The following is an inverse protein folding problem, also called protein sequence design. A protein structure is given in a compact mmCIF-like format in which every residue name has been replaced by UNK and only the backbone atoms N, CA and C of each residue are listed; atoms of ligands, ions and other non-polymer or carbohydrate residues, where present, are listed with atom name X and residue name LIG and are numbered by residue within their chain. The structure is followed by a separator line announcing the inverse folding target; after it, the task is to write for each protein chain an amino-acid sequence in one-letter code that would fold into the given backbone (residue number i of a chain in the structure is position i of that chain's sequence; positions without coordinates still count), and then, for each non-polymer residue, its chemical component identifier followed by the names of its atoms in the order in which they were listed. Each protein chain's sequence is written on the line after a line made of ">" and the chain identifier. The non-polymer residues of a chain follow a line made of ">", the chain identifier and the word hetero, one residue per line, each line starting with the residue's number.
data_IF_377064705510
#
_entry.id   IF_377064705510
#
_cell.length_a   1.000
_cell.length_b   1.000
_cell.length_c   1.000
_cell.angle_alpha   90.00
_cell.angle_beta   90.00
_cell.angle_gamma   90.00
#
_symmetry.space_group_name_H-M   'P 1'
#
loop_
_entity.id
_entity.type
_entity.pdbx_description
1 polymer ?
#
# COMPACT_ATOMS: atom_id res chain seq x y z
N UNK A 1 22.03 -3.77 5.79
CA UNK A 1 22.65 -2.70 6.98
C UNK A 1 21.57 -2.24 8.01
N UNK A 2 21.39 -2.89 9.20
CA UNK A 2 20.48 -3.20 10.45
C UNK A 2 19.93 -1.22 10.76
N UNK A 3 21.25 -0.39 10.24
CA UNK A 3 20.66 0.86 10.55
C UNK A 3 19.73 1.45 9.52
N UNK A 4 19.71 1.19 8.65
CA UNK A 4 18.69 1.73 7.49
C UNK A 4 17.36 0.77 7.83
N UNK A 5 17.64 -0.39 8.11
CA UNK A 5 16.20 -1.01 8.30
C UNK A 5 15.74 -0.61 9.34
N UNK A 6 16.35 -0.18 10.28
CA UNK A 6 15.76 0.63 11.47
C UNK A 6 15.06 1.63 11.23
N UNK A 7 15.92 2.67 10.29
CA UNK A 7 15.07 4.08 10.30
C UNK A 7 13.97 3.73 9.16
N UNK A 8 14.02 2.66 8.11
CA UNK A 8 12.96 2.38 7.64
C UNK A 8 11.79 1.95 8.24
N UNK A 9 11.78 1.00 9.04
CA UNK A 9 10.99 0.56 10.22
C UNK A 9 10.30 1.99 10.93
N UNK A 10 11.28 3.19 11.34
CA UNK A 10 10.67 4.46 11.91
C UNK A 10 9.97 4.84 10.89
N UNK A 11 10.58 5.29 10.22
CA UNK A 11 9.91 5.84 8.94
C UNK A 11 8.45 5.19 8.53
N UNK A 12 7.89 4.18 8.92
CA UNK A 12 6.43 3.44 8.50
C UNK A 12 6.27 3.38 9.76
N UNK A 13 5.95 3.30 10.73
CA UNK A 13 5.53 3.41 11.96
C UNK A 13 5.34 5.15 12.00
N UNK A 14 6.03 5.83 12.12
CA UNK A 14 5.46 7.11 12.30
C UNK A 14 5.30 7.72 10.52
N UNK A 15 5.01 7.37 9.55
CA UNK A 15 4.12 7.92 8.38
C UNK A 15 3.04 9.04 8.75
N UNK A 16 2.48 9.29 7.86
CA UNK A 16 1.64 10.59 7.96
C UNK A 16 -0.04 9.46 8.02
N UNK A 17 -0.38 8.02 7.73
CA UNK A 17 -1.12 7.30 7.70
C UNK A 17 -1.25 6.09 8.99
N UNK A 18 0.18 6.53 9.68
CA UNK A 18 -0.08 5.54 10.99
C UNK A 18 -0.44 6.38 12.05
N UNK A 19 0.00 8.11 12.17
CA UNK A 19 -0.43 9.20 12.77
C UNK A 19 -1.94 9.41 12.48
N UNK A 20 -2.29 9.32 11.00
CA UNK A 20 -3.73 9.99 11.24
C UNK A 20 -4.60 8.80 11.37
N UNK A 21 -4.14 7.24 11.64
CA UNK A 21 -5.01 6.49 11.59
C UNK A 21 -5.00 5.75 13.23
N UNK A 22 -4.58 6.74 14.06
CA UNK A 22 -4.43 6.48 15.98
C UNK A 22 -5.23 5.78 16.12
N UNK A 23 -6.41 6.73 16.18
CA UNK A 23 -7.49 6.21 16.33
C UNK A 23 -8.55 5.25 16.38
N UNK A 24 -7.88 4.49 15.40
CA UNK A 24 -8.63 3.53 14.34
C UNK A 24 -7.73 2.01 14.77
N UNK A 25 -7.78 1.48 16.39
CA UNK A 25 -6.51 0.52 16.47
C UNK A 25 -6.60 -0.75 15.22
N UNK A 26 -7.92 -0.87 14.89
CA UNK A 26 -7.27 -2.40 13.70
C UNK A 26 -7.17 -2.11 12.63
N UNK A 27 -6.45 -0.36 12.32
CA UNK A 27 -6.03 0.35 10.78
C UNK A 27 -4.41 -0.27 11.41
N UNK A 28 -3.98 -0.31 12.54
CA UNK A 28 -2.51 0.07 12.89
C UNK A 28 -2.08 -2.26 12.86
N UNK A 29 -3.11 -2.85 13.19
CA UNK A 29 -2.69 -3.98 13.44
C UNK A 29 -1.92 -4.45 11.64
N UNK A 30 -3.34 -3.93 10.81
CA UNK A 30 -3.36 -4.07 9.54
C UNK A 30 -1.79 -3.42 8.80
N UNK A 31 -1.09 -2.57 9.55
CA UNK A 31 -0.04 -1.76 9.06
C UNK A 31 0.85 -2.74 9.72
N UNK A 32 1.02 -2.85 10.88
CA UNK A 32 2.04 -3.60 11.32
C UNK A 32 2.22 -4.86 10.62
N UNK A 33 1.19 -5.88 10.40
CA UNK A 33 1.23 -7.10 10.20
C UNK A 33 1.27 -7.28 8.31
N UNK A 34 1.38 -6.19 7.78
CA UNK A 34 1.43 -6.52 6.03
C UNK A 34 2.90 -6.62 5.12
N UNK A 35 3.84 -5.88 6.64
CA UNK A 35 5.22 -6.10 6.07
C UNK A 35 5.44 -7.64 6.27
N UNK A 36 5.55 -8.31 6.86
CA UNK A 36 5.42 -9.42 7.01
C UNK A 36 4.92 -10.55 5.54
N UNK A 37 4.02 -10.34 5.64
CA UNK A 37 3.31 -10.60 4.17
C UNK A 37 3.87 -10.80 3.04
N UNK A 38 4.49 -9.27 2.87
CA UNK A 38 5.49 -9.00 2.05
C UNK A 38 6.80 -9.71 2.04
N UNK A 39 7.26 -9.51 3.24
CA UNK A 39 8.50 -10.09 3.09
C UNK A 39 8.58 -11.83 3.01
N UNK A 40 7.66 -12.71 3.64
CA UNK A 40 7.29 -14.09 2.96
C UNK A 40 7.26 -14.26 2.07
N UNK A 41 6.64 -13.06 0.86
CA UNK A 41 6.31 -13.25 -0.76
C UNK A 41 7.85 -13.39 -1.27
N UNK A 42 8.69 -12.20 -0.51
CA UNK A 42 10.07 -12.03 -1.07
C UNK A 42 10.87 -13.20 -1.04
N UNK A 43 10.66 -13.86 0.58
CA UNK A 43 11.41 -15.06 1.07
C UNK A 43 10.60 -16.29 -0.29
N UNK A 44 9.81 -16.44 -0.19
CA UNK A 44 9.26 -17.51 -1.05
C UNK A 44 9.47 -17.93 -2.28
N UNK A 45 9.57 -16.53 -3.25
CA UNK A 45 10.00 -16.15 -4.59
C UNK A 45 11.22 -16.28 -4.72
N UNK A 46 12.31 -15.42 -4.20
CA UNK A 46 13.96 -15.27 -4.19
C UNK A 46 14.26 -16.77 -3.28
N UNK A 47 14.14 -17.38 -2.58
CA UNK A 47 14.97 -18.11 -1.63
C UNK A 47 14.34 -19.46 -1.36
N UNK A 48 12.90 -19.35 -1.78
CA UNK A 48 12.31 -20.52 -1.95
C UNK A 48 11.55 -21.25 -1.07
N UNK A 49 11.65 -20.52 -0.07
CA UNK A 49 11.44 -20.70 1.44
C UNK A 49 9.49 -20.90 1.41
N UNK A 50 9.34 -22.73 2.18
CA UNK A 50 7.62 -22.68 1.97
C UNK A 50 7.36 -22.54 3.37
N UNK A 51 6.03 -22.15 3.48
CA UNK A 51 4.97 -22.34 4.73
C UNK A 51 4.85 -20.49 5.19
N UNK A 52 5.59 -20.32 5.24
CA UNK A 52 5.70 -18.66 6.03
C UNK A 52 4.87 -17.94 5.27
N UNK A 53 4.57 -17.96 3.41
CA UNK A 53 3.84 -16.90 3.12
C UNK A 53 2.49 -17.07 3.30
N UNK A 54 2.20 -18.50 3.09
CA UNK A 54 0.11 -19.11 3.14
C UNK A 54 0.22 -18.66 5.23
N UNK A 55 1.26 -18.63 5.64
CA UNK A 55 0.92 -18.52 7.27
C UNK A 55 -0.03 -17.09 7.33
N UNK A 56 1.07 -15.98 7.15
CA UNK A 56 1.28 -14.90 6.69
C UNK A 56 -0.28 -14.25 5.80
N UNK A 57 -0.37 -14.58 4.97
CA UNK A 57 -1.69 -14.68 4.23
C UNK A 57 -3.08 -15.06 5.07
N UNK A 58 -3.31 -16.27 5.58
CA UNK A 58 -3.81 -16.60 6.47
C UNK A 58 -4.07 -15.45 7.73
N UNK A 59 -3.33 -15.33 8.42
CA UNK A 59 -3.31 -14.34 9.83
C UNK A 59 -3.66 -12.66 9.10
N UNK A 60 -3.34 -12.28 7.86
CA UNK A 60 -3.85 -11.04 7.62
C UNK A 60 -4.92 -10.54 7.16
N UNK A 61 -5.36 -11.64 6.75
CA UNK A 61 -7.22 -12.08 6.24
C UNK A 61 -7.81 -12.16 7.25
N UNK A 62 -7.56 -12.64 8.31
CA UNK A 62 -7.75 -12.97 9.80
C UNK A 62 -7.89 -11.98 10.46
N UNK A 63 -6.88 -10.92 10.70
CA UNK A 63 -7.11 -10.13 11.01
C UNK A 63 -8.25 -8.80 10.75
N UNK A 64 -8.09 -8.86 9.55
CA UNK A 64 -8.60 -7.50 8.37
C UNK A 64 -8.97 -8.02 7.35
N UNK A 65 -10.08 -9.08 6.91
CA UNK A 65 -10.57 -9.20 5.70
C UNK A 65 -10.95 -8.26 5.04
N UNK A 66 -11.38 -7.21 5.07
CA UNK A 66 -11.41 -5.92 4.44
C UNK A 66 -10.59 -5.09 3.99
N UNK A 67 -9.09 -4.98 4.97
CA UNK A 67 -8.16 -4.62 4.20
C UNK A 67 -7.30 -5.18 3.10
N UNK A 68 -7.52 -6.96 3.07
CA UNK A 68 -6.77 -7.82 2.59
C UNK A 68 -7.31 -7.51 1.39
N UNK A 69 -8.59 -7.23 0.78
CA UNK A 69 -8.69 -7.13 -0.18
C UNK A 69 -7.66 -6.18 -1.02
N UNK A 70 -7.65 -5.50 -0.49
CA UNK A 70 -6.49 -4.52 -1.09
C UNK A 70 -5.04 -4.78 -1.16
N UNK A 71 -4.76 -5.40 0.27
CA UNK A 71 -3.25 -6.39 0.47
C UNK A 71 -3.12 -7.08 -1.10
N UNK A 72 -4.72 -7.83 -1.21
CA UNK A 72 -4.22 -9.03 -2.47
C UNK A 72 -3.71 -8.37 -3.96
N UNK A 73 -4.49 -7.41 -4.13
CA UNK A 73 -4.65 -6.26 -5.04
C UNK A 73 -2.92 -5.68 -5.13
N UNK A 74 -2.66 -5.01 -4.25
CA UNK A 74 -1.52 -4.75 -3.77
C UNK A 74 -0.41 -5.46 -4.18
N UNK A 75 -0.31 -7.04 -3.60
CA UNK A 75 0.91 -8.36 -3.87
C UNK A 75 1.02 -8.62 -4.77
N UNK A 76 -0.78 -8.79 -5.81
CA UNK A 76 -0.33 -9.13 -7.41
C UNK A 76 0.45 -7.82 -8.39
N UNK A 77 0.24 -6.32 -7.91
CA UNK A 77 1.15 -5.28 -9.01
C UNK A 77 2.53 -5.16 -8.40
N UNK A 78 3.08 -5.57 -7.20
CA UNK A 78 4.27 -5.48 -6.54
C UNK A 78 4.97 -6.72 -7.38
N UNK A 79 4.54 -8.47 -6.95
CA UNK A 79 4.61 -9.41 -7.56
C UNK A 79 4.62 -9.10 -9.19
N UNK A 80 3.99 -8.54 -9.90
CA UNK A 80 4.64 -8.16 -11.40
C UNK A 80 5.50 -7.07 -11.73
N UNK A 81 5.55 -6.26 -11.01
CA UNK A 81 6.73 -4.62 -10.53
C UNK A 81 8.19 -5.48 -10.21
N UNK A 82 8.27 -6.73 -9.43
CA UNK A 82 9.48 -7.29 -9.41
C UNK A 82 9.70 -7.91 -10.12
N UNK A 83 8.87 -8.88 -10.87
CA UNK A 83 9.41 -9.47 -12.61
C UNK A 83 9.65 -8.82 -13.54
N UNK A 84 9.23 -7.68 -13.73
CA UNK A 84 9.35 -6.55 -14.42
C UNK A 84 11.16 -5.60 -14.42
N UNK A 85 10.85 -5.53 -13.01
CA UNK A 85 12.34 -5.37 -12.55
C UNK A 85 13.56 -6.59 -12.60
N UNK A 86 13.10 -7.51 -13.06
CA UNK A 86 13.82 -8.59 -12.91
C UNK A 86 14.67 -9.31 -11.41
N UNK A 87 13.73 -8.82 -10.40
CA UNK A 87 14.13 -9.06 -9.51
C UNK A 87 13.91 -10.39 -8.86
N UNK A 88 12.31 -11.04 -9.71
CA UNK A 88 11.51 -12.19 -9.66
C UNK A 88 12.20 -13.06 -10.91
N UNK A 89 12.31 -14.56 -10.54
CA UNK A 89 12.70 -15.23 -12.07
C UNK A 89 11.41 -15.88 -12.16
N UNK A 90 10.71 -15.46 -13.00
CA UNK A 90 9.41 -16.79 -13.10
C UNK A 90 9.20 -17.54 -13.72
N UNK A 91 9.26 -18.93 -13.20
CA UNK A 91 8.78 -20.33 -13.31
C UNK A 91 7.11 -20.53 -13.49
N UNK A 92 6.64 -21.47 -14.33
CA UNK A 92 5.43 -21.85 -13.88
C UNK A 92 4.99 -22.37 -12.52
N UNK A 93 5.90 -23.00 -12.75
CA UNK A 93 6.25 -24.14 -11.19
C UNK A 93 6.70 -23.76 -9.94
N UNK A 94 7.06 -22.22 -9.45
CA UNK A 94 7.25 -21.05 -9.01
C UNK A 94 5.35 -20.74 -8.83
N UNK A 95 5.26 -20.25 -10.10
CA UNK A 95 3.89 -19.20 -9.69
C UNK A 95 2.84 -20.55 -9.43
N UNK A 96 2.66 -21.36 -10.13
CA UNK A 96 1.77 -22.46 -9.34
C UNK A 96 1.86 -22.72 -7.87
N UNK A 97 2.70 -22.85 -7.62
CA UNK A 97 2.91 -22.89 -6.21
C UNK A 97 2.54 -21.69 -5.20
N UNK A 98 2.87 -20.39 -5.68
CA UNK A 98 2.39 -19.23 -5.10
C UNK A 98 1.19 -19.33 -5.10
N UNK A 99 0.33 -19.62 -5.85
CA UNK A 99 -1.33 -19.61 -6.39
C UNK A 99 -2.11 -20.70 -5.29
N UNK A 100 -1.16 -21.61 -4.82
CA UNK A 100 -1.61 -22.96 -3.74
C UNK A 100 -1.03 -22.39 -2.76
N UNK A 101 -0.23 -21.90 -2.54
CA UNK A 101 -0.05 -21.52 -1.73
C UNK A 101 -0.79 -20.02 -0.99
N UNK A 102 -1.42 -19.16 -1.76
CA UNK A 102 -2.46 -18.49 -1.39
C UNK A 102 -3.65 -18.76 -1.15
N UNK A 103 -3.99 -20.04 -2.29
CA UNK A 103 -5.50 -20.36 -1.91
C UNK A 103 -5.44 -21.11 -0.49
N UNK A 104 -4.49 -21.87 0.26
CA UNK A 104 -4.03 -22.81 1.49
C UNK A 104 -4.33 -21.23 2.02
N UNK A 105 -3.71 -20.53 2.41
CA UNK A 105 -3.40 -19.23 3.28
C UNK A 105 -5.25 -18.58 3.41
N UNK A 106 -5.73 -17.96 2.05
CA UNK A 106 -7.02 -18.06 2.28
C UNK A 106 -8.16 -18.88 2.67
N UNK A 107 -7.97 -19.94 2.22
CA UNK A 107 -8.49 -21.31 2.90
C UNK A 107 -8.96 -21.31 4.26
N UNK A 108 -7.90 -21.41 5.32
CA UNK A 108 -7.37 -21.14 6.46
C UNK A 108 -8.10 -19.82 7.20
N UNK A 109 -7.91 -18.72 6.13
CA UNK A 109 -9.10 -17.88 6.68
C UNK A 109 -10.61 -17.89 6.71
N UNK A 110 -10.97 -18.54 5.77
CA UNK A 110 -12.60 -19.01 5.79
C UNK A 110 -13.07 -19.30 6.66
N UNK A 111 -12.46 -19.48 7.91
CA UNK A 111 -13.50 -19.98 9.03
C UNK A 111 -14.22 -18.24 9.64
N UNK A 112 -13.81 -17.31 9.56
CA UNK A 112 -13.87 -15.70 9.29
C UNK A 112 -14.73 -14.98 8.21
N UNK A 113 -14.01 -15.74 7.15
CA UNK A 113 -14.31 -14.59 6.22
C UNK A 113 -15.45 -15.23 5.13
N UNK A 114 -15.87 -16.76 5.74
CA UNK A 114 -17.19 -17.29 5.52
C UNK A 114 -18.68 -16.75 5.60
N UNK A 115 -18.60 -16.58 7.57
CA UNK A 115 -19.64 -15.99 8.26
C UNK A 115 -19.66 -14.57 7.98
N UNK A 116 -18.09 -13.84 7.65
CA UNK A 116 -18.22 -12.50 7.31
C UNK A 116 -18.92 -11.96 5.99
N UNK A 117 -18.18 -12.54 4.60
CA UNK A 117 -19.38 -12.77 3.41
C UNK A 117 -20.58 -12.92 3.72
N UNK A 118 -21.19 -13.94 3.98
CA UNK A 118 -22.71 -13.83 4.47
C UNK A 118 -23.60 -13.07 4.55
N UNK A 119 -22.43 -12.51 5.85
CA UNK A 119 -23.89 -10.87 6.56
C UNK A 119 -23.33 -10.11 5.50
N UNK A 120 -22.09 -9.94 4.81
CA UNK A 120 -21.84 -8.46 3.73
C UNK A 120 -23.31 -8.69 3.05
N UNK A 121 -23.20 -10.29 2.25
CA UNK A 121 -24.10 -10.12 1.39
C UNK A 121 -25.86 -9.88 1.06
N UNK A 122 -25.78 -9.56 3.09
CA UNK A 122 -27.53 -9.17 3.43
C UNK A 122 -27.35 -7.72 3.98
N UNK A 123 -26.53 -7.02 3.38
CA UNK A 123 -26.04 -5.84 4.30
C UNK A 123 -26.33 -4.96 2.20
N UNK A 124 -27.17 -4.13 2.59
CA UNK A 124 -28.08 -3.25 1.58
C UNK A 124 -27.18 -1.82 0.68
N UNK A 125 -26.10 -1.78 1.67
CA UNK A 125 -24.92 -0.60 1.52
C UNK A 125 -23.57 -1.05 0.49
N UNK A 126 -23.95 -2.81 0.30
CA UNK A 126 -22.78 -2.79 -0.46
C UNK A 126 -23.33 -3.25 -1.85
N UNK A 127 -24.51 -2.90 -2.00
CA UNK A 127 -25.23 -3.09 -3.60
C UNK A 127 -25.12 -2.20 -4.33
N UNK A 128 -23.92 -0.86 -4.21
CA UNK A 128 -23.92 0.16 -4.93
C UNK A 128 -22.11 0.48 -5.52
N UNK A 129 -21.78 -0.68 -6.02
CA UNK A 129 -20.14 -0.32 -6.69
C UNK A 129 -20.38 0.59 -7.62
N UNK A 130 -19.25 1.37 -6.80
CA UNK A 130 -18.77 2.93 -7.77
C UNK A 130 -19.45 4.12 -6.78
N UNK A 131 -20.53 3.74 -6.08
CA UNK A 131 -21.60 4.90 -5.19
C UNK A 131 -21.26 6.35 -5.88
N UNK A 132 -21.35 6.49 -6.94
CA UNK A 132 -21.25 8.15 -7.74
C UNK A 132 -19.92 8.45 -8.21
N UNK A 133 -19.28 7.62 -8.25
CA UNK A 133 -17.82 8.32 -8.80
C UNK A 133 -18.15 7.81 -10.50
N UNK A 134 -17.11 8.69 -11.14
CA UNK A 134 -16.87 8.28 -13.12
C UNK A 134 -15.93 7.45 -12.42
N UNK A 135 -15.70 6.34 -13.93
CA UNK A 135 -14.89 5.42 -13.82
C UNK A 135 -13.26 5.95 -14.02
N UNK A 136 -13.06 7.09 -14.93
CA UNK A 136 -11.55 7.24 -14.98
C UNK A 136 -11.39 8.71 -14.38
N UNK A 137 -12.17 9.61 -14.02
CA UNK A 137 -12.55 11.14 -13.45
C UNK A 137 -13.01 10.57 -11.95
N UNK A 138 -12.87 11.32 -11.06
CA UNK A 138 -13.46 11.85 -9.64
C UNK A 138 -14.01 12.90 -9.88
N UNK A 139 -15.57 12.95 -9.16
CA UNK A 139 -16.46 13.55 -9.84
C UNK A 139 -16.30 15.21 -8.88
N UNK A 140 -14.99 14.67 -8.33
CA UNK A 140 -14.31 16.16 -7.23
C UNK A 140 -13.06 16.10 -7.73
N UNK A 141 -13.35 17.50 -8.43
CA UNK A 141 -11.39 18.28 -8.63
C UNK A 141 -10.64 18.33 -7.87
N UNK A 142 -11.27 18.19 -6.60
CA UNK A 142 -10.50 18.78 -4.76
C UNK A 142 -9.87 17.51 -4.46
N UNK A 143 -10.44 16.12 -5.26
CA UNK A 143 -9.78 14.72 -4.67
C UNK A 143 -8.41 15.01 -5.46
N UNK A 144 -7.97 15.31 -6.40
CA UNK A 144 -6.75 15.29 -7.46
C UNK A 144 -6.25 16.55 -6.37
N UNK A 145 -6.58 17.50 -5.86
CA UNK A 145 -5.57 18.03 -5.06
C UNK A 145 -5.27 17.55 -3.74
N UNK A 146 -6.27 16.61 -3.11
CA UNK A 146 -5.84 16.00 -2.00
C UNK A 146 -5.04 15.12 -2.20
N UNK A 147 -5.37 14.54 -2.92
CA UNK A 147 -3.94 13.33 -3.17
C UNK A 147 -2.44 14.08 -3.51
N UNK A 148 -2.68 15.12 -3.79
CA UNK A 148 -0.98 15.78 -4.09
C UNK A 148 -1.10 16.02 -2.81
N UNK A 149 -1.56 16.87 -2.14
CA UNK A 149 -1.44 17.42 -0.89
C UNK A 149 -0.88 16.69 0.33
N UNK A 150 -1.69 15.47 0.50
CA UNK A 150 -1.37 14.58 0.85
C UNK A 150 -0.02 13.78 1.40
N UNK A 151 0.78 13.80 0.47
CA UNK A 151 2.34 13.24 0.11
C UNK A 151 3.17 14.49 0.51
N UNK A 152 2.38 15.31 0.98
CA UNK A 152 3.89 16.53 1.05
C UNK A 152 3.62 17.02 2.36
N UNK A 153 2.39 17.24 2.93
CA UNK A 153 1.96 17.56 4.26
C UNK A 153 1.38 16.96 5.25
N UNK A 154 1.66 16.94 6.10
CA UNK A 154 1.27 16.18 7.54
C UNK A 154 -0.31 16.48 7.65
N UNK A 155 -0.97 15.08 7.65
CA UNK A 155 -2.21 15.11 7.79
C UNK A 155 -2.68 15.70 8.42
N UNK A 156 -4.37 16.15 8.75
CA UNK A 156 -4.93 17.32 9.22
C UNK A 156 -6.13 16.25 10.50
N UNK A 157 -5.46 16.54 11.69
CA UNK A 157 -6.17 15.90 12.72
C UNK A 157 -7.82 15.41 12.20
N UNK A 158 -8.22 14.06 12.59
CA UNK A 158 -9.57 13.67 11.74
C UNK A 158 -10.90 14.61 12.70
N UNK A 159 -10.98 15.06 13.57
CA UNK A 159 -11.75 15.74 14.02
C UNK A 159 -11.51 17.50 13.71
N UNK A 160 -10.71 17.98 13.04
CA UNK A 160 -10.53 19.33 12.42
C UNK A 160 -11.40 19.26 11.23
N UNK A 161 -11.73 20.32 10.66
CA UNK A 161 -12.25 21.13 9.23
C UNK A 161 -11.47 20.22 8.00
N UNK A 162 -11.78 19.97 7.28
CA UNK A 162 -10.85 19.53 6.15
C UNK A 162 -10.28 20.96 5.48
N UNK A 163 -8.92 20.82 5.18
CA UNK A 163 -8.73 22.05 4.28
C UNK A 163 -9.52 21.93 2.57
N UNK A 164 -10.17 20.98 2.49
CA UNK A 164 -11.13 21.28 1.20
C UNK A 164 -12.43 21.02 2.12
N UNK A 165 -13.10 22.23 2.26
CA UNK A 165 -14.11 22.38 2.75
C UNK A 165 -15.63 21.26 2.83
N UNK A 166 -15.79 20.31 1.74
CA UNK A 166 -17.04 19.40 1.78
C UNK A 166 -16.58 18.27 2.21
N UNK A 167 -16.36 18.19 3.76
CA UNK A 167 -16.57 16.43 4.16
C UNK A 167 -16.35 15.64 3.68
N UNK A 168 -16.04 15.08 2.66
CA UNK A 168 -15.99 14.13 1.38
C UNK A 168 -14.82 13.55 2.07
N UNK A 169 -13.71 14.14 2.04
CA UNK A 169 -12.57 13.52 2.31
C UNK A 169 -12.44 13.16 4.11
N UNK A 170 -12.76 13.68 4.85
CA UNK A 170 -13.13 13.36 6.22
C UNK A 170 -13.25 11.81 6.15
N UNK A 171 -12.38 11.18 7.12
CA UNK A 171 -11.96 9.80 7.26
C UNK A 171 -11.69 8.34 6.01
N UNK A 172 -11.71 9.43 5.01
CA UNK A 172 -11.01 8.65 3.56
C UNK A 172 -9.76 7.99 3.70
N UNK A 173 -8.99 8.50 4.98
CA UNK A 173 -6.99 8.12 5.45
C UNK A 173 -6.68 8.77 3.88
N UNK A 174 -6.61 9.28 3.44
CA UNK A 174 -5.73 10.14 2.28
C UNK A 174 -4.53 10.50 2.69
N UNK A 175 -3.60 9.48 3.27
CA UNK A 175 -2.23 10.38 3.68
C UNK A 175 -1.46 9.53 3.66
N UNK A 176 -0.27 10.05 2.69
CA UNK A 176 0.86 9.40 2.25
C UNK A 176 2.29 10.11 2.58
N UNK A 177 2.05 10.85 3.55
CA UNK A 177 3.24 11.97 3.76
C UNK A 177 4.13 11.09 4.66
N UNK A 178 5.59 10.96 4.12
CA UNK A 178 6.81 10.56 5.14
C UNK A 178 7.74 11.60 5.83
N UNK A 179 8.00 12.01 7.44
CA UNK A 179 8.33 12.96 7.94
C UNK A 179 9.82 12.75 7.46
N UNK A 180 10.56 13.78 8.12
CA UNK A 180 12.14 14.67 7.25
C UNK A 180 11.94 14.01 6.02
N UNK A 181 12.77 13.53 5.05
CA UNK A 181 13.09 13.58 3.70
C UNK A 181 12.66 12.91 3.39
N UNK A 182 11.34 11.51 3.71
CA UNK A 182 11.22 10.33 3.06
C UNK A 182 10.68 10.56 2.01
N UNK A 183 9.85 11.71 1.47
CA UNK A 183 9.21 11.96 0.20
C UNK A 183 10.18 12.37 -0.89
N UNK A 184 11.13 13.02 -0.31
CA UNK A 184 12.18 13.49 -1.16
C UNK A 184 13.11 12.52 -1.23
N UNK A 185 13.55 11.57 -0.63
CA UNK A 185 14.44 10.50 -0.78
C UNK A 185 13.86 9.40 -1.82
N UNK A 186 12.48 9.20 -1.78
CA UNK A 186 11.36 8.61 -2.31
C UNK A 186 11.78 8.97 -4.03
N UNK A 187 11.20 10.35 -4.51
CA UNK A 187 11.25 10.63 -5.71
C UNK A 187 12.84 10.99 -5.92
N UNK A 188 13.76 11.15 -5.16
CA UNK A 188 15.75 11.17 -5.98
C UNK A 188 15.74 9.56 -5.90
N UNK A 189 15.33 8.34 -5.41
CA UNK A 189 15.90 6.89 -5.27
C UNK A 189 14.39 7.07 -6.89
N UNK A 190 13.74 7.07 -7.45
CA UNK A 190 12.90 7.07 -8.41
C UNK A 190 13.71 7.57 -9.87
N UNK A 191 14.07 8.76 -9.35
CA UNK A 191 15.11 9.81 -10.52
C UNK A 191 16.15 8.70 -10.96
N UNK A 192 16.97 8.09 -10.00
CA UNK A 192 18.38 7.51 -9.90
C UNK A 192 18.30 6.29 -10.25
N UNK A 193 16.92 5.66 -9.73
CA UNK A 193 16.84 4.27 -10.40
C UNK A 193 15.49 3.58 -11.54
N UNK A 194 15.01 4.27 -12.17
CA UNK A 194 13.97 4.38 -13.16
C UNK A 194 13.66 2.87 -13.29
N UNK A 195 14.69 2.28 -13.65
CA UNK A 195 14.26 0.79 -13.54
C UNK A 195 14.26 -0.12 -12.51
N UNK A 196 14.16 0.52 -11.45
CA UNK A 196 13.85 -0.57 -10.14
C UNK A 196 12.91 -0.89 -10.04
N UNK A 197 12.30 -1.83 -9.90
CA UNK A 197 10.99 -2.51 -9.21
C UNK A 197 10.36 -2.21 -8.45
N UNK A 198 10.96 -1.27 -7.11
CA UNK A 198 10.40 0.03 -6.51
C UNK A 198 9.50 1.01 -7.18
N UNK A 199 10.86 1.40 -8.44
CA UNK A 199 10.61 2.18 -9.19
C UNK A 199 8.66 2.59 -9.71
N UNK A 200 8.88 0.92 -10.50
CA UNK A 200 7.60 0.67 -10.70
C UNK A 200 6.17 0.27 -10.12
N UNK A 201 6.36 -0.23 -8.78
CA UNK A 201 5.32 0.07 -7.29
C UNK A 201 4.87 1.34 -7.34
N UNK A 202 5.78 2.09 -7.44
CA UNK A 202 5.67 3.13 -7.09
C UNK A 202 5.12 4.08 -7.82
N UNK A 203 4.95 4.07 -8.94
CA UNK A 203 4.72 4.95 -10.70
C UNK A 203 3.39 4.19 -10.69
N UNK A 204 2.88 2.49 -10.69
CA UNK A 204 1.45 2.22 -10.31
C UNK A 204 0.91 2.43 -9.32
N UNK A 205 1.37 2.40 -8.08
CA UNK A 205 0.44 3.31 -7.17
C UNK A 205 0.16 4.55 -7.04
N UNK A 206 0.74 5.29 -7.75
CA UNK A 206 0.35 6.73 -8.09
C UNK A 206 -0.90 6.93 -9.19
N UNK A 207 -0.51 5.96 -9.89
CA UNK A 207 -1.51 5.49 -11.30
C UNK A 207 -2.89 5.24 -10.60
N UNK A 208 -2.70 4.15 -9.41
CA UNK A 208 -3.61 3.81 -8.87
C UNK A 208 -4.93 4.78 -8.07
N UNK A 209 -3.45 5.68 -7.21
CA UNK A 209 -4.16 6.94 -6.46
C UNK A 209 -5.18 7.70 -7.53
N UNK A 210 -4.80 8.14 -8.65
CA UNK A 210 -5.37 9.21 -9.52
C UNK A 210 -6.50 8.47 -10.68
N UNK A 211 -6.83 7.32 -10.49
CA UNK A 211 -7.63 6.83 -11.44
C UNK A 211 -8.57 6.05 -10.42
N UNK A 212 -9.72 6.34 -10.41
CA UNK A 212 -11.30 5.87 -9.38
C UNK A 212 -11.23 4.20 -9.62
N UNK A 213 -11.69 3.87 -10.82
CA UNK A 213 -11.57 2.37 -11.04
C UNK A 213 -10.19 1.60 -10.31
N UNK A 214 -8.84 2.31 -10.47
CA UNK A 214 -8.02 1.43 -10.17
C UNK A 214 -7.80 1.45 -8.30
N UNK A 215 -7.74 3.05 -7.90
CA UNK A 215 -8.14 2.66 -6.57
C UNK A 215 -8.95 1.94 -6.35
N UNK A 216 -10.69 2.05 -6.71
CA UNK A 216 -11.19 1.14 -6.26
C UNK A 216 -11.41 -0.56 -5.84
N UNK A 217 -10.70 -1.05 -7.00
CA UNK A 217 -10.18 -2.35 -6.68
C UNK A 217 -9.17 -2.93 -5.68
N UNK A 218 -9.34 -1.43 -4.83
CA UNK A 218 -8.39 -1.93 -3.71
C UNK A 218 -9.68 -2.29 -2.21
N UNK A 219 -10.84 -1.66 -2.63
CA UNK A 219 -11.88 -2.23 -2.14
C UNK A 219 -13.23 -3.06 -2.54
N UNK A 220 -12.20 -4.04 -3.41
CA UNK A 220 -13.34 -5.15 -4.59
C UNK A 220 -13.88 -4.16 -5.47
N UNK A 221 -13.71 -3.03 -5.88
CA UNK A 221 -14.14 -1.93 -6.69
C UNK A 221 -15.61 -1.73 -5.74
N UNK A 222 -16.12 -0.96 -4.39
CA UNK A 222 -17.21 -0.93 -3.44
C UNK A 222 -17.06 0.99 -3.51
N UNK A 223 -15.82 1.66 -3.73
CA UNK A 223 -15.69 2.61 -3.15
C UNK A 223 -14.45 3.24 -4.11
N UNK A 224 -14.74 4.57 -4.31
CA UNK A 224 -13.24 5.33 -5.31
C UNK A 224 -12.86 6.22 -4.43
N UNK A 225 -13.07 6.75 -3.03
CA UNK A 225 -12.47 7.90 -2.30
C UNK A 225 -11.56 7.30 -1.31
N UNK A 226 -11.30 5.86 -1.03
CA UNK A 226 -10.93 6.06 0.03
C UNK A 226 -9.59 5.55 0.27
N UNK A 227 -8.21 5.62 0.40
CA UNK A 227 -6.92 6.11 0.41
C UNK A 227 -6.53 5.13 1.61
N UNK A 228 -7.14 4.06 1.71
CA UNK A 228 -7.09 3.43 3.56
C UNK A 228 -5.48 2.67 2.68
N UNK A 229 -5.34 1.97 1.55
CA UNK A 229 -4.61 1.37 1.26
C UNK A 229 -2.90 2.12 1.05
N UNK A 230 -3.05 3.10 1.33
CA UNK A 230 -1.50 4.24 0.94
C UNK A 230 -0.29 3.07 2.10
N UNK A 231 -0.68 3.13 2.84
CA UNK A 231 0.06 2.20 3.83
C UNK A 231 1.60 1.24 3.40
N UNK A 232 0.82 0.66 2.34
CA UNK A 232 1.34 -0.77 1.33
C UNK A 232 2.53 0.33 0.51
N UNK A 233 2.28 1.47 -0.52
CA UNK A 233 2.89 2.17 -1.28
C UNK A 233 3.80 2.68 -0.14
N UNK A 234 3.32 3.56 0.98
CA UNK A 234 4.67 4.21 1.75
C UNK A 234 6.14 3.12 2.70
N UNK A 235 5.04 2.03 2.59
CA UNK A 235 6.29 0.66 3.02
C UNK A 235 7.18 0.81 2.18
N UNK A 236 6.92 0.33 0.68
CA UNK A 236 8.01 0.66 -0.23
C UNK A 236 9.14 2.07 -0.54
N UNK A 237 8.03 3.16 -0.49
CA UNK A 237 8.60 4.15 0.11
C UNK A 237 9.37 4.43 0.89
N UNK A 238 9.33 3.91 1.80
CA UNK A 238 10.53 3.65 2.77
C UNK A 238 11.84 3.22 2.48
N UNK A 239 11.72 1.55 2.16
CA UNK A 239 12.75 1.36 1.62
C UNK A 239 13.47 1.97 1.07
N UNK A 240 13.01 2.38 -0.01
CA UNK A 240 13.41 3.15 -1.43
C UNK A 240 14.30 4.55 -1.14
N UNK A 241 14.10 5.36 -0.44
CA UNK A 241 14.66 6.36 0.84
C UNK A 241 15.41 5.64 1.43
N UNK A 242 15.01 4.37 1.87
CA UNK A 242 16.25 4.11 3.09
C UNK A 242 17.33 3.47 1.87
N UNK A 243 17.49 2.61 1.30
CA UNK A 243 17.97 2.67 0.11
C UNK A 243 19.15 3.94 -0.56
N UNK A 244 18.31 4.80 -0.83
CA UNK A 244 19.13 5.77 -1.62
C UNK A 244 19.91 6.50 -0.51
N UNK A 245 19.73 6.41 0.77
CA UNK A 245 20.88 7.18 2.25
C UNK A 245 21.35 6.22 2.36
N UNK A 246 21.38 4.32 2.27
CA UNK A 246 22.39 4.07 2.49
C UNK A 246 23.27 4.07 1.58
N UNK A 247 23.56 5.17 0.41
CA UNK A 247 24.52 5.20 -0.25
C UNK A 247 25.01 6.17 -0.65
N UNK A 248 25.79 7.23 0.15
CA UNK A 248 26.46 8.40 0.25
C UNK A 248 26.58 9.39 -0.96
N UNK A 249 27.32 8.67 -2.15
CA UNK A 249 27.34 9.24 -3.82
C UNK A 249 25.89 9.32 -4.48
N UNK A 250 25.51 8.54 -4.23
CA UNK A 250 23.80 8.47 -4.57
C UNK A 250 23.18 9.15 -3.95
N UNK A 251 22.89 9.40 -3.04
CA UNK A 251 22.22 10.59 -2.38
C UNK A 251 22.91 12.00 -2.40
N UNK A 252 24.21 12.59 -2.07
CA UNK A 252 24.69 13.47 -2.80
C UNK A 252 23.80 14.08 -3.45
N UNK A 253 24.04 13.53 -4.51
CA UNK A 253 23.88 13.96 -6.08
C UNK A 253 22.29 13.86 -6.53
N UNK A 254 21.72 13.36 -6.25
CA UNK A 254 20.44 13.17 -6.34
C UNK A 254 19.16 13.87 -5.14
N UNK A 255 19.51 14.22 -3.99
CA UNK A 255 18.73 14.19 -3.06
C UNK A 255 18.32 15.90 -3.56
N UNK A 256 19.87 16.86 -3.18
CA UNK A 256 19.51 18.72 -3.65
C UNK A 256 18.85 18.76 -5.32
N UNK A 257 18.24 17.59 -5.72
CA UNK A 257 17.86 18.20 -7.19
C UNK A 257 16.23 17.57 -7.19
N UNK A 258 16.06 16.57 -5.93
CA UNK A 258 14.78 16.29 -5.70
C UNK A 258 14.17 17.66 -4.95
N UNK A 259 14.43 17.80 -3.83
CA UNK A 259 14.37 19.13 -3.04
C UNK A 259 13.82 20.43 -3.52
N UNK A 260 14.72 20.43 -5.10
CA UNK A 260 14.33 21.87 -5.90
C UNK A 260 13.08 21.51 -6.89
#
# INVERSE_FOLDING_TARGET
>A
DETWSMLAGCLYAFSGFSIYNIFFNHFLDVVALFPYMLAALDDAVIDDKKGAFPFWVALNLVDNYFFFAGQAVFLIIYFFCMAAGRRYELGLRKFVRLAWETALGCACGCVLLLPAGLSLLQNPRTIDPFSGYGYLFYGKSQQYGAIFYSTLLMPDAPYFKDLFQEGILKHTSLTAYLPLVGVAGGLAFCRARERHPFTYVLKVCVACAFVPVLNSAFYALNSSYYARWYYMPILVLCGATCYLLSRPALAEQRLPRALR
#
